data_IF_682434364432
#
_entry.id   IF_682434364432
#
_cell.length_a   1.000
_cell.length_b   1.000
_cell.length_c   1.000
_cell.angle_alpha   90.00
_cell.angle_beta   90.00
_cell.angle_gamma   90.00
#
_symmetry.space_group_name_H-M   'P 1'
#
loop_
_entity.id
_entity.type
_entity.pdbx_description
1 polymer ?
2 non-polymer ?
3 non-polymer ?
4 water ?
#
# COMPACT_ATOMS: atom_id res chain seq x y z
N UNK A 10 16.28 -20.83 -3.51
CA UNK A 10 15.16 -21.79 -3.53
C UNK A 10 14.19 -21.52 -4.68
N UNK A 11 14.59 -22.11 -5.81
CA UNK A 11 13.85 -22.06 -7.08
C UNK A 11 13.07 -23.36 -7.24
N UNK A 12 11.81 -23.22 -7.60
CA UNK A 12 10.94 -24.40 -7.78
C UNK A 12 11.14 -24.85 -9.24
N UNK A 13 11.09 -26.15 -9.44
CA UNK A 13 11.24 -26.75 -10.77
C UNK A 13 10.17 -26.16 -11.69
N UNK A 14 10.57 -25.80 -12.88
CA UNK A 14 9.70 -25.16 -13.87
C UNK A 14 8.59 -26.12 -14.30
N UNK A 15 7.36 -25.62 -14.31
CA UNK A 15 6.19 -26.41 -14.77
C UNK A 15 6.41 -26.67 -16.26
N UNK A 16 5.70 -27.66 -16.78
CA UNK A 16 5.83 -28.04 -18.18
C UNK A 16 5.43 -26.94 -19.13
N UNK A 17 4.43 -26.16 -18.80
CA UNK A 17 3.91 -25.20 -19.80
C UNK A 17 4.72 -23.97 -19.98
N UNK A 18 5.76 -23.74 -19.20
CA UNK A 18 6.50 -22.47 -19.19
C UNK A 18 7.72 -22.56 -20.08
N UNK A 19 7.73 -21.76 -21.14
CA UNK A 19 8.91 -21.69 -22.04
C UNK A 19 10.11 -21.14 -21.29
N UNK A 20 11.23 -21.85 -21.35
CA UNK A 20 12.43 -21.44 -20.58
C UNK A 20 12.91 -20.04 -20.82
N UNK A 21 12.51 -19.42 -21.90
CA UNK A 21 12.87 -18.09 -22.35
C UNK A 21 12.03 -17.06 -21.61
N UNK A 22 10.97 -17.53 -20.98
CA UNK A 22 10.13 -16.67 -20.16
C UNK A 22 10.58 -16.66 -18.73
N UNK A 23 11.54 -17.43 -18.30
CA UNK A 23 12.05 -17.41 -16.95
C UNK A 23 12.92 -16.18 -16.66
N UNK A 24 12.61 -15.56 -15.55
CA UNK A 24 13.27 -14.40 -14.94
C UNK A 24 13.05 -14.58 -13.43
N UNK A 25 14.03 -15.01 -12.69
CA UNK A 25 13.94 -15.30 -11.27
C UNK A 25 14.02 -14.10 -10.34
N UNK A 26 12.98 -13.37 -10.27
CA UNK A 26 12.60 -12.31 -9.41
C UNK A 26 12.02 -12.87 -8.10
N UNK A 27 12.52 -12.34 -6.99
CA UNK A 27 12.10 -12.60 -5.63
C UNK A 27 11.40 -11.35 -5.05
N UNK A 28 10.10 -11.30 -5.09
CA UNK A 28 9.33 -10.13 -4.65
C UNK A 28 9.64 -9.75 -3.19
N UNK A 29 10.14 -10.68 -2.43
CA UNK A 29 10.48 -10.54 -1.05
C UNK A 29 11.90 -10.13 -0.79
N UNK A 30 12.74 -10.29 -1.78
CA UNK A 30 14.14 -9.97 -1.70
C UNK A 30 14.76 -9.77 -3.07
N UNK A 31 14.33 -8.69 -3.71
CA UNK A 31 14.88 -8.34 -5.02
C UNK A 31 16.38 -8.07 -4.86
N UNK A 32 17.04 -8.25 -5.97
CA UNK A 32 18.47 -8.12 -6.08
C UNK A 32 19.05 -6.76 -5.85
N UNK A 33 18.40 -5.76 -6.42
CA UNK A 33 19.05 -4.40 -6.28
C UNK A 33 18.61 -3.66 -5.08
N UNK A 34 18.19 -4.26 -3.98
CA UNK A 34 17.54 -3.54 -2.89
C UNK A 34 18.21 -2.29 -2.43
N UNK A 35 19.52 -2.37 -2.31
CA UNK A 35 20.38 -1.22 -1.99
C UNK A 35 20.07 0.05 -2.77
N UNK A 36 19.83 -0.01 -4.04
CA UNK A 36 19.54 1.13 -4.88
C UNK A 36 18.18 1.76 -4.57
N UNK A 37 17.40 1.03 -3.78
CA UNK A 37 15.98 1.49 -3.54
C UNK A 37 15.04 0.41 -4.11
N UNK A 38 13.90 0.32 -3.47
CA UNK A 38 12.86 -0.67 -3.75
C UNK A 38 12.22 -0.50 -5.12
N UNK A 39 11.77 0.65 -5.53
CA UNK A 39 11.26 0.92 -6.84
C UNK A 39 12.36 0.59 -7.89
N UNK A 40 13.61 0.99 -7.63
CA UNK A 40 14.70 0.70 -8.53
C UNK A 40 14.90 -0.80 -8.66
N UNK A 41 14.87 -1.57 -7.58
CA UNK A 41 14.99 -3.00 -7.55
C UNK A 41 13.91 -3.66 -8.38
N UNK A 42 12.65 -3.36 -8.30
CA UNK A 42 11.58 -3.84 -9.14
C UNK A 42 11.68 -3.43 -10.61
N UNK A 43 12.08 -2.23 -10.95
CA UNK A 43 12.24 -1.72 -12.28
C UNK A 43 13.19 -2.52 -13.16
N UNK A 44 13.95 -3.42 -12.59
CA UNK A 44 14.85 -4.28 -13.35
C UNK A 44 13.97 -5.11 -14.33
N UNK A 45 12.78 -5.46 -13.93
CA UNK A 45 11.79 -6.20 -14.66
C UNK A 45 11.39 -5.47 -15.93
N UNK A 46 11.73 -4.17 -15.97
CA UNK A 46 11.31 -3.42 -17.21
C UNK A 46 12.44 -3.10 -18.12
N UNK A 47 13.58 -3.70 -17.84
CA UNK A 47 14.76 -3.57 -18.72
C UNK A 47 14.41 -4.27 -20.04
N UNK A 48 15.01 -3.82 -21.11
CA UNK A 48 14.97 -4.35 -22.45
C UNK A 48 15.12 -5.86 -22.56
N UNK A 49 15.98 -6.47 -21.79
CA UNK A 49 16.24 -7.91 -21.82
C UNK A 49 15.08 -8.72 -21.24
N UNK A 50 14.06 -8.05 -20.70
CA UNK A 50 12.99 -8.78 -19.99
C UNK A 50 11.69 -8.79 -20.76
N UNK A 51 11.18 -9.97 -20.98
CA UNK A 51 9.89 -10.10 -21.69
C UNK A 51 8.82 -9.48 -20.76
N UNK A 52 7.75 -9.00 -21.35
CA UNK A 52 6.60 -8.39 -20.84
C UNK A 52 5.90 -9.24 -19.77
N UNK A 53 5.97 -10.51 -19.89
CA UNK A 53 5.35 -11.47 -19.01
C UNK A 53 6.34 -12.58 -18.78
N UNK A 54 6.83 -12.71 -17.59
CA UNK A 54 7.86 -13.64 -17.20
C UNK A 54 7.36 -14.61 -16.15
N UNK A 55 8.10 -15.67 -15.93
CA UNK A 55 7.83 -16.66 -14.89
C UNK A 55 8.97 -16.58 -13.90
N UNK A 56 8.67 -16.62 -12.61
CA UNK A 56 9.82 -16.59 -11.66
C UNK A 56 9.71 -17.88 -10.89
N UNK A 57 10.84 -18.45 -10.57
CA UNK A 57 10.76 -19.78 -9.89
C UNK A 57 10.77 -19.62 -8.41
N UNK A 58 10.89 -18.38 -7.95
CA UNK A 58 10.98 -18.04 -6.55
C UNK A 58 9.57 -18.08 -5.98
N UNK A 59 9.58 -18.25 -4.67
CA UNK A 59 8.31 -18.17 -3.92
C UNK A 59 7.29 -19.13 -4.56
N UNK A 60 7.81 -20.26 -5.01
CA UNK A 60 7.03 -21.33 -5.58
C UNK A 60 6.67 -21.32 -7.06
N UNK A 61 7.01 -20.33 -7.80
CA UNK A 61 6.80 -20.17 -9.21
C UNK A 61 5.49 -19.47 -9.47
N UNK A 62 5.57 -18.41 -10.26
CA UNK A 62 4.34 -17.58 -10.53
C UNK A 62 4.74 -16.69 -11.71
N UNK A 63 3.79 -16.10 -12.37
CA UNK A 63 3.98 -15.14 -13.48
C UNK A 63 4.07 -13.74 -12.89
N UNK A 64 4.62 -12.79 -13.59
CA UNK A 64 4.66 -11.38 -13.23
C UNK A 64 4.43 -10.63 -14.54
N UNK A 65 3.47 -9.81 -14.65
CA UNK A 65 3.24 -8.94 -15.79
C UNK A 65 4.12 -7.71 -15.46
N UNK A 66 4.93 -7.25 -16.39
CA UNK A 66 5.85 -6.16 -16.17
C UNK A 66 5.44 -4.81 -16.76
N UNK A 67 4.40 -4.69 -17.47
CA UNK A 67 4.06 -3.44 -18.18
C UNK A 67 2.68 -2.97 -17.79
N UNK A 68 2.55 -1.64 -17.73
CA UNK A 68 1.32 -0.99 -17.35
C UNK A 68 0.15 -1.52 -18.09
N UNK A 69 0.34 -1.81 -19.37
CA UNK A 69 -0.77 -2.29 -20.27
C UNK A 69 -1.31 -3.62 -19.83
N UNK A 70 -0.46 -4.56 -19.53
CA UNK A 70 -0.84 -5.91 -19.15
C UNK A 70 -1.49 -5.88 -17.78
N UNK A 71 -0.89 -5.10 -16.89
CA UNK A 71 -1.39 -5.01 -15.51
C UNK A 71 -2.83 -4.53 -15.46
N UNK A 72 -3.11 -3.43 -16.11
CA UNK A 72 -4.44 -2.87 -16.22
C UNK A 72 -5.36 -3.87 -16.89
N UNK A 73 -4.92 -4.53 -17.96
CA UNK A 73 -5.74 -5.55 -18.63
C UNK A 73 -6.11 -6.68 -17.71
N UNK A 74 -5.11 -7.23 -17.05
CA UNK A 74 -5.35 -8.38 -16.15
C UNK A 74 -6.29 -7.90 -15.05
N UNK A 75 -6.14 -6.68 -14.57
CA UNK A 75 -6.93 -6.10 -13.52
C UNK A 75 -8.39 -5.91 -13.85
N UNK A 76 -8.66 -5.61 -15.10
CA UNK A 76 -9.99 -5.42 -15.60
C UNK A 76 -10.70 -6.75 -15.78
N UNK A 77 -10.02 -7.77 -16.20
CA UNK A 77 -10.44 -9.10 -16.52
C UNK A 77 -10.75 -10.07 -15.46
N UNK A 78 -11.60 -9.85 -14.50
CA UNK A 78 -11.81 -10.75 -13.35
C UNK A 78 -12.34 -12.11 -13.70
N UNK A 79 -12.87 -12.21 -14.92
CA UNK A 79 -13.31 -13.56 -15.40
C UNK A 79 -12.12 -14.52 -15.40
N UNK A 80 -10.98 -14.07 -15.95
CA UNK A 80 -9.79 -14.96 -16.00
C UNK A 80 -8.90 -14.87 -14.79
N UNK A 81 -8.74 -13.63 -14.36
CA UNK A 81 -7.81 -13.31 -13.24
C UNK A 81 -8.60 -13.08 -11.98
N UNK A 82 -8.75 -14.08 -11.16
CA UNK A 82 -9.62 -13.98 -9.97
C UNK A 82 -8.89 -13.49 -8.72
N UNK A 83 -9.66 -12.79 -7.88
CA UNK A 83 -9.06 -12.24 -6.62
C UNK A 83 -9.05 -13.31 -5.53
N UNK A 84 -9.50 -14.50 -5.88
CA UNK A 84 -9.67 -15.57 -4.90
C UNK A 84 -8.43 -15.88 -4.11
N UNK A 85 -7.34 -15.86 -4.83
CA UNK A 85 -5.99 -16.19 -4.22
C UNK A 85 -5.06 -15.10 -4.75
N UNK A 86 -5.05 -13.95 -4.03
CA UNK A 86 -4.40 -12.76 -4.55
C UNK A 86 -2.99 -12.57 -4.13
N UNK A 87 -2.49 -13.39 -3.23
CA UNK A 87 -1.20 -13.25 -2.59
C UNK A 87 -0.39 -14.50 -2.99
N UNK A 88 0.87 -14.26 -3.12
CA UNK A 88 2.00 -15.13 -3.36
C UNK A 88 2.85 -15.09 -2.07
N UNK A 89 3.30 -16.19 -1.58
CA UNK A 89 3.16 -17.54 -2.14
C UNK A 89 1.72 -18.03 -1.97
N UNK A 90 1.45 -19.12 -2.65
CA UNK A 90 0.13 -19.70 -2.75
C UNK A 90 -0.53 -19.97 -1.43
N UNK A 91 0.14 -20.51 -0.47
CA UNK A 91 -0.37 -20.75 0.89
C UNK A 91 -0.93 -19.51 1.56
N UNK A 92 -0.26 -18.37 1.33
CA UNK A 92 -0.77 -17.08 1.80
C UNK A 92 -2.04 -16.76 0.99
N UNK A 93 -1.95 -16.84 -0.35
CA UNK A 93 -3.15 -16.48 -1.16
C UNK A 93 -4.33 -17.35 -0.78
N UNK A 94 -4.00 -18.57 -0.42
CA UNK A 94 -4.90 -19.60 0.01
C UNK A 94 -5.66 -19.31 1.30
N UNK A 95 -4.92 -18.96 2.32
CA UNK A 95 -5.38 -18.52 3.63
C UNK A 95 -6.05 -17.16 3.53
N UNK A 96 -5.76 -16.39 2.47
CA UNK A 96 -6.34 -15.04 2.34
C UNK A 96 -7.86 -15.16 2.19
N UNK A 97 -8.58 -14.48 3.08
CA UNK A 97 -10.05 -14.41 3.00
C UNK A 97 -10.67 -13.05 3.33
N UNK A 98 -9.86 -11.99 3.22
CA UNK A 98 -10.40 -10.64 3.44
C UNK A 98 -11.52 -10.28 2.44
N UNK A 99 -12.39 -9.37 2.91
CA UNK A 99 -13.49 -8.89 2.06
C UNK A 99 -13.29 -7.36 1.92
N UNK A 100 -13.50 -6.73 0.80
CA UNK A 100 -14.02 -7.36 -0.44
C UNK A 100 -12.94 -7.95 -1.32
N UNK A 101 -11.70 -7.93 -0.83
CA UNK A 101 -10.51 -8.21 -1.58
C UNK A 101 -10.40 -9.64 -2.09
N UNK A 102 -10.86 -10.67 -1.42
CA UNK A 102 -10.75 -12.01 -2.01
C UNK A 102 -12.01 -12.40 -2.79
N UNK A 103 -12.81 -11.49 -3.28
CA UNK A 103 -14.01 -11.70 -4.03
C UNK A 103 -13.97 -10.96 -5.37
N UNK A 104 -14.68 -11.54 -6.30
CA UNK A 104 -14.83 -11.04 -7.66
C UNK A 104 -16.24 -10.51 -7.77
N UNK A 105 -16.45 -9.60 -8.71
CA UNK A 105 -17.80 -9.13 -9.04
C UNK A 105 -18.57 -10.35 -9.55
N UNK A 106 -19.89 -10.42 -9.34
CA UNK A 106 -20.76 -9.37 -8.79
C UNK A 106 -20.87 -9.36 -7.28
N UNK A 107 -20.37 -10.43 -6.68
CA UNK A 107 -20.39 -10.62 -5.24
C UNK A 107 -19.69 -9.51 -4.48
N UNK A 108 -18.52 -9.16 -4.92
CA UNK A 108 -17.67 -8.10 -4.33
C UNK A 108 -18.43 -6.81 -4.10
N UNK A 109 -19.28 -6.43 -5.05
CA UNK A 109 -20.00 -5.16 -5.08
C UNK A 109 -20.71 -4.71 -3.82
N UNK A 110 -21.43 -5.63 -3.20
CA UNK A 110 -22.24 -5.36 -2.03
C UNK A 110 -21.34 -5.08 -0.84
N UNK A 111 -20.31 -5.89 -0.70
CA UNK A 111 -19.36 -5.60 0.42
C UNK A 111 -18.62 -4.30 0.17
N UNK A 112 -18.30 -3.99 -1.09
CA UNK A 112 -17.55 -2.75 -1.38
C UNK A 112 -18.32 -1.51 -0.93
N UNK A 113 -19.58 -1.48 -1.32
CA UNK A 113 -20.57 -0.49 -1.03
C UNK A 113 -20.61 -0.20 0.50
N UNK A 114 -20.50 -1.22 1.32
CA UNK A 114 -20.47 -1.02 2.77
C UNK A 114 -19.16 -0.40 3.23
N UNK A 115 -18.07 -1.01 2.71
CA UNK A 115 -16.70 -0.57 3.08
C UNK A 115 -16.53 0.87 2.73
N UNK A 116 -17.17 1.29 1.64
CA UNK A 116 -17.22 2.66 1.21
C UNK A 116 -17.89 3.56 2.24
N UNK A 117 -18.92 3.03 2.89
CA UNK A 117 -19.69 3.78 3.87
C UNK A 117 -18.75 4.33 4.95
N UNK A 118 -17.86 3.48 5.38
CA UNK A 118 -16.88 3.71 6.40
C UNK A 118 -15.64 4.51 6.11
N UNK A 119 -15.00 4.44 4.98
CA UNK A 119 -13.77 5.07 4.57
C UNK A 119 -13.91 6.08 3.46
N UNK A 120 -15.05 6.12 2.80
CA UNK A 120 -15.25 6.97 1.61
C UNK A 120 -15.02 8.41 1.86
N UNK A 121 -15.34 9.24 0.86
CA UNK A 121 -15.24 10.71 0.89
C UNK A 121 -15.87 11.42 2.08
N UNK A 122 -17.15 11.19 2.30
CA UNK A 122 -17.92 11.78 3.41
C UNK A 122 -17.26 11.59 4.76
N UNK A 123 -16.59 10.50 5.00
CA UNK A 123 -15.84 10.24 6.25
C UNK A 123 -14.59 11.13 6.32
N UNK A 124 -13.87 11.24 5.23
CA UNK A 124 -12.67 12.07 5.19
C UNK A 124 -13.06 13.52 5.52
N UNK A 125 -14.08 13.97 4.80
CA UNK A 125 -14.64 15.30 4.95
C UNK A 125 -14.94 15.59 6.43
N UNK A 126 -15.38 14.64 7.18
CA UNK A 126 -15.72 14.70 8.58
C UNK A 126 -14.45 14.70 9.41
N UNK A 127 -13.45 13.93 8.99
CA UNK A 127 -12.22 13.76 9.78
C UNK A 127 -11.15 14.76 9.55
N UNK A 128 -11.35 15.62 8.60
CA UNK A 128 -10.38 16.57 8.13
C UNK A 128 -9.68 17.36 9.20
N UNK A 129 -10.44 18.04 10.03
CA UNK A 129 -9.90 18.83 11.16
C UNK A 129 -9.09 17.94 12.09
N UNK A 130 -9.43 16.68 12.30
CA UNK A 130 -8.58 15.91 13.22
C UNK A 130 -7.25 15.63 12.54
N UNK A 131 -7.34 15.39 11.24
CA UNK A 131 -6.10 15.02 10.49
C UNK A 131 -5.12 16.17 10.61
N UNK A 132 -5.56 17.34 10.32
CA UNK A 132 -4.83 18.62 10.36
C UNK A 132 -4.38 18.89 11.78
N UNK A 133 -5.23 18.65 12.77
CA UNK A 133 -4.88 18.83 14.16
C UNK A 133 -3.73 17.92 14.52
N UNK A 134 -3.86 16.65 14.21
CA UNK A 134 -2.79 15.68 14.61
C UNK A 134 -1.51 15.91 13.91
N UNK A 135 -1.54 16.31 12.65
CA UNK A 135 -0.30 16.57 11.89
C UNK A 135 0.44 17.72 12.54
N UNK A 136 -0.31 18.82 12.69
CA UNK A 136 0.29 20.08 13.25
C UNK A 136 0.89 19.80 14.61
N UNK A 137 0.12 19.14 15.42
CA UNK A 137 0.64 18.78 16.76
C UNK A 137 1.90 17.96 16.75
N UNK A 138 1.95 16.97 15.89
CA UNK A 138 3.08 15.98 15.82
C UNK A 138 4.33 16.70 15.34
N UNK A 139 4.12 17.59 14.37
CA UNK A 139 5.19 18.34 13.73
C UNK A 139 5.77 19.36 14.70
N UNK A 140 4.87 20.08 15.32
CA UNK A 140 5.29 21.13 16.29
C UNK A 140 6.13 20.54 17.38
N UNK A 141 5.72 19.39 17.83
CA UNK A 141 6.41 18.64 18.89
C UNK A 141 7.77 18.20 18.44
N UNK A 142 7.95 17.99 17.11
CA UNK A 142 9.25 17.51 16.60
C UNK A 142 10.22 18.64 16.31
N UNK A 143 9.66 19.70 15.79
CA UNK A 143 10.37 20.89 15.34
C UNK A 143 11.58 21.32 16.09
N UNK A 144 11.45 21.57 17.38
CA UNK A 144 12.54 22.11 18.19
C UNK A 144 13.60 21.11 18.52
N UNK A 145 13.43 19.86 18.19
CA UNK A 145 14.43 18.81 18.43
C UNK A 145 15.55 18.81 17.42
N UNK A 146 15.31 19.26 16.20
CA UNK A 146 16.31 19.22 15.14
C UNK A 146 16.64 17.79 14.72
N UNK A 147 15.83 16.82 15.07
CA UNK A 147 16.09 15.42 14.66
C UNK A 147 14.98 14.47 15.05
N UNK A 148 14.62 13.56 14.13
CA UNK A 148 13.71 12.46 14.53
C UNK A 148 14.15 11.18 13.83
N UNK A 149 13.38 10.18 13.93
CA UNK A 149 13.23 8.91 13.31
C UNK A 149 11.99 8.94 12.41
N UNK A 150 11.82 9.66 11.38
CA UNK A 150 10.54 9.90 10.74
C UNK A 150 9.63 8.68 10.74
N UNK A 151 10.20 7.51 10.52
CA UNK A 151 9.34 6.35 10.42
C UNK A 151 8.65 6.18 11.78
N UNK A 152 9.43 6.08 12.84
CA UNK A 152 8.76 5.89 14.12
C UNK A 152 8.15 7.15 14.69
N UNK A 153 8.70 8.31 14.48
CA UNK A 153 8.22 9.58 14.94
C UNK A 153 7.02 10.19 14.27
N UNK A 154 6.72 9.89 13.03
CA UNK A 154 5.58 10.61 12.38
C UNK A 154 4.82 9.63 11.50
N UNK A 155 5.57 9.05 10.55
CA UNK A 155 4.96 8.14 9.55
C UNK A 155 4.11 7.07 10.19
N UNK A 156 4.47 6.52 11.33
CA UNK A 156 3.65 5.56 12.07
C UNK A 156 2.50 6.15 12.83
N UNK A 157 2.75 7.01 13.82
CA UNK A 157 1.69 7.64 14.60
C UNK A 157 0.63 8.37 13.78
N UNK A 158 1.02 9.21 12.89
CA UNK A 158 0.09 10.04 12.10
C UNK A 158 -1.06 9.28 11.55
N UNK A 159 -0.83 8.41 10.56
CA UNK A 159 -1.89 7.64 9.91
C UNK A 159 -2.51 6.65 10.87
N UNK A 160 -1.72 6.09 11.81
CA UNK A 160 -2.24 5.05 12.71
C UNK A 160 -3.29 5.52 13.69
N UNK A 161 -2.93 6.56 14.41
CA UNK A 161 -3.79 7.23 15.33
C UNK A 161 -5.04 7.70 14.63
N UNK A 162 -4.98 8.17 13.41
CA UNK A 162 -6.26 8.61 12.80
C UNK A 162 -7.15 7.41 12.59
N UNK A 163 -6.51 6.29 12.28
CA UNK A 163 -7.26 5.06 11.96
C UNK A 163 -7.91 4.61 13.29
N UNK A 164 -7.07 4.57 14.31
CA UNK A 164 -7.50 4.08 15.63
C UNK A 164 -8.71 4.88 16.04
N UNK A 165 -8.76 6.14 15.72
CA UNK A 165 -9.85 7.05 16.07
C UNK A 165 -11.09 6.71 15.29
N UNK A 166 -10.95 6.38 14.03
CA UNK A 166 -12.01 6.08 13.08
C UNK A 166 -12.69 4.76 13.51
N UNK A 167 -11.84 3.83 13.85
CA UNK A 167 -12.19 2.47 14.17
C UNK A 167 -12.68 2.36 15.61
N UNK A 168 -12.40 3.35 16.40
CA UNK A 168 -12.72 3.35 17.83
C UNK A 168 -11.89 2.32 18.55
N UNK A 169 -10.59 2.18 18.33
CA UNK A 169 -9.78 1.14 19.00
C UNK A 169 -8.69 1.81 19.83
N UNK A 170 -8.25 1.15 20.88
CA UNK A 170 -7.28 1.76 21.81
C UNK A 170 -5.90 1.94 21.19
N UNK A 171 -5.33 3.10 21.42
CA UNK A 171 -3.96 3.37 20.98
C UNK A 171 -3.00 2.36 21.52
N UNK A 172 -3.34 1.78 22.65
CA UNK A 172 -2.52 0.79 23.36
C UNK A 172 -2.31 -0.43 22.49
N UNK A 173 -3.26 -0.70 21.60
CA UNK A 173 -3.18 -1.87 20.72
C UNK A 173 -2.25 -1.68 19.52
N UNK A 174 -1.80 -0.47 19.26
CA UNK A 174 -0.94 -0.21 18.12
C UNK A 174 0.14 -1.21 17.89
N UNK A 175 0.99 -1.45 18.88
CA UNK A 175 2.20 -2.24 18.68
C UNK A 175 1.94 -3.66 18.25
N UNK A 176 0.89 -4.19 18.83
CA UNK A 176 0.52 -5.61 18.68
C UNK A 176 -0.08 -5.76 17.28
N UNK A 177 -0.96 -4.80 16.99
CA UNK A 177 -1.63 -4.83 15.67
C UNK A 177 -0.69 -4.65 14.50
N UNK A 178 0.22 -3.73 14.69
CA UNK A 178 1.21 -3.34 13.64
C UNK A 178 2.11 -4.52 13.39
N UNK A 179 2.50 -5.19 14.48
CA UNK A 179 3.38 -6.37 14.28
C UNK A 179 2.73 -7.36 13.32
N UNK A 180 1.49 -7.70 13.63
CA UNK A 180 0.74 -8.68 12.89
C UNK A 180 0.50 -8.22 11.47
N UNK A 181 0.24 -6.96 11.27
CA UNK A 181 -0.02 -6.39 9.96
C UNK A 181 1.21 -6.55 9.07
N UNK A 182 2.35 -6.30 9.67
CA UNK A 182 3.68 -6.43 9.10
C UNK A 182 4.05 -7.82 8.62
N UNK A 183 3.64 -8.83 9.30
CA UNK A 183 3.80 -10.22 8.98
C UNK A 183 3.07 -10.57 7.69
N UNK A 184 2.00 -9.89 7.35
CA UNK A 184 1.25 -10.22 6.15
C UNK A 184 1.90 -9.74 4.87
N UNK A 185 2.44 -8.54 4.88
CA UNK A 185 2.97 -7.83 3.74
C UNK A 185 4.48 -7.97 3.59
N UNK A 186 5.17 -7.99 4.72
CA UNK A 186 6.63 -8.13 4.67
C UNK A 186 7.08 -9.16 5.68
N UNK A 187 6.62 -10.40 5.46
CA UNK A 187 6.94 -11.54 6.29
C UNK A 187 8.44 -11.65 6.60
N UNK A 188 8.62 -11.97 7.84
CA UNK A 188 9.83 -12.07 8.63
C UNK A 188 10.42 -13.49 8.65
N UNK A 189 9.49 -14.41 8.69
CA UNK A 189 9.78 -15.83 8.84
C UNK A 189 9.31 -16.22 10.26
N UNK A 190 9.01 -15.23 11.06
CA UNK A 190 8.59 -15.44 12.45
C UNK A 190 7.22 -16.08 12.54
N UNK A 191 6.41 -15.75 11.53
CA UNK A 191 5.06 -16.31 11.43
C UNK A 191 4.59 -16.40 10.00
N UNK A 192 3.81 -17.46 9.79
CA UNK A 192 3.11 -17.76 8.52
C UNK A 192 1.90 -16.82 8.40
N UNK A 193 1.40 -16.66 7.21
CA UNK A 193 0.30 -15.75 6.89
C UNK A 193 -0.89 -16.16 7.75
N UNK A 194 -1.16 -17.46 7.73
CA UNK A 194 -2.34 -18.02 8.39
C UNK A 194 -2.29 -17.79 9.89
N UNK A 195 -1.15 -17.90 10.50
CA UNK A 195 -0.95 -17.64 11.92
C UNK A 195 -1.25 -16.13 12.18
N UNK A 196 -0.68 -15.27 11.34
CA UNK A 196 -0.77 -13.84 11.46
C UNK A 196 -2.23 -13.46 11.34
N UNK A 197 -2.84 -14.08 10.36
CA UNK A 197 -4.26 -13.84 10.05
C UNK A 197 -5.18 -14.28 11.19
N UNK A 198 -4.87 -15.41 11.75
CA UNK A 198 -5.63 -15.93 12.90
C UNK A 198 -5.58 -15.05 14.11
N UNK A 199 -4.40 -14.55 14.42
CA UNK A 199 -4.10 -13.68 15.54
C UNK A 199 -4.81 -12.35 15.41
N UNK A 200 -4.90 -11.81 14.20
CA UNK A 200 -5.61 -10.53 14.05
C UNK A 200 -7.10 -10.81 14.30
N UNK A 201 -7.47 -11.98 13.86
CA UNK A 201 -8.84 -12.48 14.00
C UNK A 201 -9.20 -12.69 15.45
N UNK A 202 -8.31 -13.16 16.28
CA UNK A 202 -8.58 -13.34 17.73
C UNK A 202 -8.84 -12.00 18.43
N UNK A 203 -8.10 -11.05 17.98
CA UNK A 203 -8.24 -9.65 18.34
C UNK A 203 -9.65 -9.18 17.98
N UNK A 204 -10.06 -9.20 16.76
CA UNK A 204 -11.30 -8.67 16.25
C UNK A 204 -12.60 -9.26 16.77
N UNK A 205 -12.73 -10.56 16.78
CA UNK A 205 -13.92 -11.30 17.21
C UNK A 205 -14.71 -10.74 18.38
N UNK A 206 -14.08 -10.67 19.54
CA UNK A 206 -14.66 -10.13 20.77
C UNK A 206 -15.25 -8.73 20.55
N UNK A 207 -14.46 -7.89 19.91
CA UNK A 207 -14.78 -6.54 19.56
C UNK A 207 -16.02 -6.52 18.70
N UNK A 208 -16.06 -7.37 17.71
CA UNK A 208 -17.24 -7.33 16.79
C UNK A 208 -18.49 -7.69 17.57
N UNK A 209 -18.35 -8.73 18.35
CA UNK A 209 -19.47 -9.27 19.14
C UNK A 209 -20.10 -8.14 19.97
N UNK A 210 -19.28 -7.44 20.67
CA UNK A 210 -19.52 -6.31 21.57
C UNK A 210 -20.24 -5.19 20.83
N UNK A 211 -19.85 -4.97 19.59
CA UNK A 211 -20.39 -3.93 18.74
C UNK A 211 -21.60 -4.33 17.92
N UNK A 212 -21.97 -5.59 18.01
CA UNK A 212 -23.22 -6.07 17.36
C UNK A 212 -24.32 -5.88 18.44
N UNK A 213 -23.93 -6.18 19.67
CA UNK A 213 -24.77 -5.98 20.84
C UNK A 213 -24.96 -4.49 21.13
N UNK A 214 -23.84 -3.81 21.29
CA UNK A 214 -23.78 -2.39 21.66
C UNK A 214 -23.01 -1.49 20.70
N UNK A 215 -23.72 -1.06 19.64
CA UNK A 215 -23.22 -0.23 18.60
C UNK A 215 -22.75 1.14 19.00
N UNK A 216 -21.61 1.47 18.39
CA UNK A 216 -21.07 2.83 18.46
C UNK A 216 -21.38 3.47 17.07
N UNK A 217 -20.55 4.48 16.85
CA UNK A 217 -20.52 5.30 15.65
C UNK A 217 -19.17 5.06 14.93
N UNK A 218 -18.34 4.21 15.48
CA UNK A 218 -17.02 3.88 14.94
C UNK A 218 -17.19 3.02 13.67
N UNK A 219 -16.10 2.84 12.95
CA UNK A 219 -16.11 2.06 11.69
C UNK A 219 -16.49 0.60 11.93
N UNK A 220 -16.00 0.02 13.00
CA UNK A 220 -16.25 -1.37 13.32
C UNK A 220 -17.72 -1.61 13.60
N UNK A 221 -18.35 -0.70 14.34
CA UNK A 221 -19.77 -0.72 14.67
C UNK A 221 -20.62 -0.65 13.41
N UNK A 222 -20.22 0.20 12.49
CA UNK A 222 -21.02 0.34 11.24
C UNK A 222 -20.89 -0.94 10.41
N UNK A 223 -19.68 -1.46 10.38
CA UNK A 223 -19.41 -2.66 9.58
C UNK A 223 -20.18 -3.85 10.18
N UNK A 224 -20.08 -4.07 11.45
CA UNK A 224 -20.69 -5.15 12.21
C UNK A 224 -22.20 -5.23 12.13
N UNK A 225 -22.83 -4.12 11.91
CA UNK A 225 -24.29 -3.95 11.82
C UNK A 225 -24.74 -3.56 10.43
N UNK A 226 -23.93 -3.67 9.39
CA UNK A 226 -24.34 -3.19 8.05
C UNK A 226 -25.25 -4.19 7.36
N UNK A 227 -25.74 -3.80 6.19
CA UNK A 227 -26.57 -4.66 5.34
C UNK A 227 -25.85 -4.93 4.02
N UNK A 228 -25.96 -6.15 3.59
CA UNK A 228 -25.39 -6.65 2.35
C UNK A 228 -26.39 -7.62 1.71
N UNK A 229 -26.81 -7.26 0.52
CA UNK A 229 -27.80 -8.00 -0.25
C UNK A 229 -29.10 -8.17 0.53
N UNK A 230 -29.63 -7.03 0.97
CA UNK A 230 -30.84 -6.90 1.76
C UNK A 230 -30.87 -7.50 3.15
N UNK A 231 -29.89 -8.30 3.52
CA UNK A 231 -29.84 -8.95 4.84
C UNK A 231 -28.65 -8.45 5.63
N UNK A 232 -28.60 -8.84 6.88
CA UNK A 232 -27.52 -8.46 7.80
C UNK A 232 -26.21 -9.15 7.48
N UNK A 233 -25.12 -8.43 7.66
CA UNK A 233 -23.78 -9.08 7.48
C UNK A 233 -23.66 -10.15 8.57
N UNK A 234 -22.92 -11.17 8.31
CA UNK A 234 -22.60 -12.14 9.38
C UNK A 234 -21.39 -11.59 10.12
N UNK A 235 -21.11 -12.27 11.18
CA UNK A 235 -20.01 -11.96 12.14
C UNK A 235 -18.66 -12.22 11.46
N UNK A 236 -18.65 -13.31 10.74
CA UNK A 236 -17.51 -13.81 9.96
C UNK A 236 -17.18 -12.85 8.82
N UNK A 237 -18.20 -12.44 8.07
CA UNK A 237 -18.07 -11.41 7.05
C UNK A 237 -17.53 -10.09 7.63
N UNK A 238 -18.08 -9.66 8.76
CA UNK A 238 -17.61 -8.43 9.39
C UNK A 238 -16.15 -8.58 9.82
N UNK A 239 -15.85 -9.75 10.36
CA UNK A 239 -14.49 -9.98 10.88
C UNK A 239 -13.55 -9.83 9.70
N UNK A 240 -13.95 -10.44 8.59
CA UNK A 240 -13.25 -10.40 7.32
C UNK A 240 -13.20 -9.04 6.68
N UNK A 241 -14.15 -8.14 6.72
CA UNK A 241 -13.94 -6.79 6.23
C UNK A 241 -12.95 -6.04 7.20
N UNK A 242 -13.27 -6.07 8.46
CA UNK A 242 -12.44 -5.35 9.44
C UNK A 242 -10.99 -5.72 9.32
N UNK A 243 -10.68 -6.96 9.03
CA UNK A 243 -9.26 -7.39 8.91
C UNK A 243 -8.60 -6.55 7.79
N UNK A 244 -9.32 -6.33 6.70
CA UNK A 244 -8.75 -5.57 5.61
C UNK A 244 -8.50 -4.11 5.99
N UNK A 245 -9.50 -3.54 6.63
CA UNK A 245 -9.51 -2.16 7.08
C UNK A 245 -8.31 -1.88 7.99
N UNK A 246 -8.03 -2.80 8.86
CA UNK A 246 -6.93 -2.72 9.79
C UNK A 246 -5.59 -2.57 9.09
N UNK A 247 -5.36 -3.47 8.16
CA UNK A 247 -4.13 -3.51 7.35
C UNK A 247 -4.06 -2.21 6.55
N UNK A 248 -5.14 -1.74 6.01
CA UNK A 248 -5.16 -0.52 5.21
C UNK A 248 -4.75 0.67 6.06
N UNK A 249 -5.32 0.73 7.30
CA UNK A 249 -5.00 1.79 8.23
C UNK A 249 -3.55 1.75 8.71
N UNK A 250 -3.06 0.61 9.11
CA UNK A 250 -1.76 0.42 9.65
C UNK A 250 -0.57 0.30 8.78
N UNK A 251 -0.65 -0.29 7.63
CA UNK A 251 0.42 -0.59 6.71
C UNK A 251 0.50 0.12 5.41
N UNK A 252 -0.27 1.06 5.02
CA UNK A 252 -0.21 1.69 3.69
C UNK A 252 0.41 3.07 3.64
N UNK A 253 -0.27 4.06 4.12
CA UNK A 253 0.12 5.46 4.17
C UNK A 253 1.41 5.57 4.98
N UNK A 254 1.44 4.71 5.99
CA UNK A 254 2.64 4.67 6.88
C UNK A 254 3.93 4.55 6.09
N UNK A 255 4.04 3.58 5.18
CA UNK A 255 5.17 3.33 4.29
C UNK A 255 5.32 4.40 3.22
N UNK A 256 4.23 4.79 2.62
CA UNK A 256 4.28 5.81 1.57
C UNK A 256 4.97 7.08 2.03
N UNK A 257 4.66 7.52 3.25
CA UNK A 257 5.13 8.82 3.76
C UNK A 257 6.63 8.80 3.88
N UNK A 258 7.19 7.70 4.35
CA UNK A 258 8.66 7.60 4.46
C UNK A 258 9.32 7.64 3.10
N UNK A 259 8.82 6.98 2.06
CA UNK A 259 9.51 7.15 0.77
C UNK A 259 9.51 8.62 0.37
N UNK A 260 8.32 9.22 0.48
CA UNK A 260 8.19 10.64 0.01
C UNK A 260 9.13 11.56 0.77
N UNK A 261 9.17 11.31 2.08
CA UNK A 261 9.94 12.13 3.00
C UNK A 261 11.41 12.00 2.70
N UNK A 262 11.80 10.77 2.36
CA UNK A 262 13.20 10.42 2.06
C UNK A 262 13.60 11.14 0.80
N UNK A 263 12.75 11.17 -0.18
CA UNK A 263 12.95 11.97 -1.39
C UNK A 263 13.03 13.45 -1.04
N UNK A 264 12.10 13.95 -0.24
CA UNK A 264 12.11 15.39 0.11
C UNK A 264 13.38 15.83 0.81
N UNK A 265 13.88 14.99 1.72
CA UNK A 265 15.09 15.18 2.45
C UNK A 265 16.28 15.37 1.53
N UNK A 266 16.27 14.77 0.39
CA UNK A 266 17.35 14.80 -0.59
C UNK A 266 17.15 15.79 -1.68
N UNK A 267 16.06 16.47 -1.79
CA UNK A 267 15.87 17.35 -2.96
C UNK A 267 15.33 18.69 -2.60
N UNK A 268 16.26 19.58 -2.25
CA UNK A 268 15.96 20.96 -1.86
C UNK A 268 15.09 21.67 -2.85
N UNK A 269 15.32 21.44 -4.14
CA UNK A 269 14.61 22.15 -5.19
C UNK A 269 13.18 21.73 -5.22
N UNK A 270 12.92 20.49 -4.76
CA UNK A 270 11.56 19.99 -4.76
C UNK A 270 10.74 20.57 -3.61
N UNK A 271 11.35 20.60 -2.45
CA UNK A 271 10.85 21.29 -1.29
C UNK A 271 10.49 22.75 -1.59
N UNK A 272 11.39 23.50 -2.20
CA UNK A 272 11.20 24.93 -2.49
C UNK A 272 10.03 25.19 -3.40
N UNK A 273 9.93 24.28 -4.34
CA UNK A 273 8.89 24.38 -5.37
C UNK A 273 7.55 24.37 -4.68
N UNK A 274 7.46 23.50 -3.68
CA UNK A 274 6.19 23.34 -2.96
C UNK A 274 5.91 24.49 -2.05
N UNK A 275 6.95 25.04 -1.48
CA UNK A 275 6.84 26.22 -0.59
C UNK A 275 6.43 27.43 -1.36
N UNK A 276 6.99 27.68 -2.54
CA UNK A 276 6.59 28.92 -3.24
C UNK A 276 5.29 28.77 -4.00
N UNK A 277 5.02 27.59 -4.46
CA UNK A 277 3.86 27.40 -5.44
C UNK A 277 3.01 26.28 -4.89
N UNK A 278 2.40 26.51 -3.73
CA UNK A 278 1.57 25.55 -3.01
C UNK A 278 0.40 25.00 -3.80
N UNK A 279 -0.02 25.63 -4.86
CA UNK A 279 -1.06 25.22 -5.76
C UNK A 279 -0.67 23.93 -6.50
N UNK A 280 0.56 23.57 -6.35
CA UNK A 280 1.21 22.44 -6.94
C UNK A 280 1.21 21.23 -6.04
N UNK A 281 0.88 21.42 -4.77
CA UNK A 281 0.85 20.26 -3.86
C UNK A 281 0.11 19.04 -4.37
N UNK A 282 -1.10 19.20 -4.85
CA UNK A 282 -1.97 18.12 -5.35
C UNK A 282 -1.33 17.39 -6.51
N UNK A 283 -0.85 18.09 -7.49
CA UNK A 283 -0.04 17.62 -8.57
C UNK A 283 1.19 16.91 -8.03
N UNK A 284 1.86 17.50 -7.07
CA UNK A 284 3.07 16.85 -6.49
C UNK A 284 2.75 15.54 -5.85
N UNK A 285 1.62 15.50 -5.16
CA UNK A 285 1.19 14.26 -4.44
C UNK A 285 0.97 13.12 -5.44
N UNK A 286 0.31 13.37 -6.59
CA UNK A 286 0.09 12.35 -7.58
C UNK A 286 1.46 11.89 -8.11
N UNK A 287 2.36 12.80 -8.39
CA UNK A 287 3.69 12.45 -8.91
C UNK A 287 4.43 11.56 -7.94
N UNK A 288 4.42 11.86 -6.65
CA UNK A 288 5.04 11.08 -5.60
C UNK A 288 4.32 9.76 -5.50
N UNK A 289 3.00 9.73 -5.60
CA UNK A 289 2.26 8.45 -5.66
C UNK A 289 2.71 7.57 -6.83
N UNK A 290 2.94 8.15 -8.01
CA UNK A 290 3.51 7.45 -9.15
C UNK A 290 4.93 6.99 -8.86
N UNK A 291 5.87 7.83 -8.46
CA UNK A 291 7.27 7.48 -8.25
C UNK A 291 7.54 6.56 -7.10
N UNK A 292 6.85 6.79 -6.00
CA UNK A 292 7.07 5.97 -4.78
C UNK A 292 5.97 4.96 -4.56
N UNK A 293 5.35 4.50 -5.64
CA UNK A 293 4.32 3.43 -5.65
C UNK A 293 4.88 2.22 -4.92
N UNK A 294 4.03 1.47 -4.19
CA UNK A 294 4.59 0.48 -3.27
C UNK A 294 3.96 -0.85 -3.10
N UNK A 295 2.81 -1.05 -3.72
CA UNK A 295 2.02 -2.28 -3.57
C UNK A 295 2.24 -3.21 -4.75
N UNK A 296 2.25 -4.48 -4.47
CA UNK A 296 2.30 -5.54 -5.46
C UNK A 296 1.49 -6.74 -5.02
N UNK A 297 0.28 -6.90 -5.54
CA UNK A 297 -0.40 -8.22 -5.32
C UNK A 297 -0.71 -8.86 -6.69
N UNK A 298 -1.58 -9.89 -6.70
CA UNK A 298 -1.89 -10.61 -7.95
C UNK A 298 -3.27 -11.23 -7.95
N UNK A 299 -3.36 -12.14 -8.92
CA UNK A 299 -4.59 -12.90 -9.23
C UNK A 299 -4.32 -14.36 -9.56
N UNK A 300 -5.39 -15.16 -9.59
CA UNK A 300 -5.22 -16.59 -9.94
C UNK A 300 -5.99 -16.86 -11.21
N UNK A 301 -5.44 -17.73 -12.05
CA UNK A 301 -6.14 -18.09 -13.31
C UNK A 301 -7.24 -19.12 -12.97
N UNK A 302 -8.41 -18.72 -13.39
CA UNK A 302 -9.65 -19.50 -13.19
C UNK A 302 -9.75 -20.62 -14.25
N UNK A 303 -8.98 -20.50 -15.31
CA UNK A 303 -8.92 -21.49 -16.40
C UNK A 303 -7.63 -21.27 -17.22
N UNK A 304 -7.45 -22.21 -18.16
CA UNK A 304 -6.43 -22.11 -19.20
C UNK A 304 -6.81 -20.87 -20.02
N UNK A 305 -5.79 -20.10 -20.36
CA UNK A 305 -6.05 -18.84 -21.07
C UNK A 305 -4.75 -18.34 -21.70
N UNK A 306 -4.94 -17.76 -22.87
CA UNK A 306 -3.84 -17.26 -23.68
C UNK A 306 -3.86 -15.76 -23.68
N UNK A 307 -2.82 -15.26 -22.99
CA UNK A 307 -2.76 -13.81 -22.69
C UNK A 307 -1.50 -13.26 -23.29
N UNK A 308 -1.68 -12.39 -24.25
CA UNK A 308 -0.54 -11.79 -25.00
C UNK A 308 0.45 -12.85 -25.45
N UNK A 309 -0.09 -13.92 -26.03
CA UNK A 309 0.66 -15.01 -26.61
C UNK A 309 1.28 -15.96 -25.62
N UNK A 310 0.98 -15.82 -24.34
CA UNK A 310 1.58 -16.78 -23.35
C UNK A 310 0.43 -17.64 -22.86
N UNK A 311 0.73 -18.91 -22.71
CA UNK A 311 -0.35 -19.81 -22.25
C UNK A 311 -0.33 -19.88 -20.75
N UNK A 312 -1.43 -19.49 -20.17
CA UNK A 312 -1.51 -19.52 -18.67
C UNK A 312 -2.39 -20.73 -18.38
N UNK A 313 -1.97 -21.50 -17.41
CA UNK A 313 -2.78 -22.64 -16.97
C UNK A 313 -3.61 -22.29 -15.75
N UNK A 314 -4.84 -22.76 -15.78
CA UNK A 314 -5.80 -22.65 -14.70
C UNK A 314 -5.06 -22.90 -13.37
N UNK A 315 -5.12 -21.97 -12.42
CA UNK A 315 -4.50 -22.20 -11.11
C UNK A 315 -3.13 -21.57 -10.94
N UNK A 316 -2.62 -21.11 -12.08
CA UNK A 316 -1.36 -20.37 -12.16
C UNK A 316 -1.66 -19.05 -11.36
N UNK A 317 -0.64 -18.64 -10.62
CA UNK A 317 -0.77 -17.30 -9.97
C UNK A 317 0.07 -16.32 -10.81
N UNK A 318 -0.34 -15.10 -10.85
CA UNK A 318 0.29 -14.01 -11.53
C UNK A 318 0.36 -12.78 -10.62
N UNK A 319 1.55 -12.21 -10.46
CA UNK A 319 1.79 -11.02 -9.73
C UNK A 319 1.55 -9.85 -10.70
N UNK A 320 0.71 -8.95 -10.38
CA UNK A 320 0.41 -7.78 -11.23
C UNK A 320 0.77 -6.53 -10.39
N UNK A 321 2.04 -6.18 -10.43
CA UNK A 321 2.58 -5.18 -9.51
C UNK A 321 2.03 -3.81 -9.78
N UNK A 322 1.15 -3.32 -8.95
CA UNK A 322 0.60 -1.96 -9.05
C UNK A 322 1.67 -0.91 -9.21
N UNK A 323 2.71 -1.16 -8.46
CA UNK A 323 3.96 -0.40 -8.43
C UNK A 323 4.49 -0.07 -9.80
N UNK A 324 4.61 -1.08 -10.67
CA UNK A 324 5.20 -1.00 -11.99
C UNK A 324 4.49 -0.18 -13.04
N UNK A 325 3.19 -0.08 -13.12
CA UNK A 325 2.56 0.73 -14.16
C UNK A 325 3.16 2.09 -14.41
N UNK A 326 3.33 2.93 -13.41
CA UNK A 326 3.83 4.28 -13.42
C UNK A 326 5.33 4.45 -13.56
N UNK A 327 6.05 3.36 -13.38
CA UNK A 327 7.47 3.26 -13.58
C UNK A 327 7.84 2.89 -15.02
N UNK A 328 6.85 2.41 -15.75
CA UNK A 328 6.95 1.97 -17.13
C UNK A 328 7.13 3.17 -18.07
N UNK A 329 8.25 3.18 -18.75
CA UNK A 329 8.59 4.18 -19.75
C UNK A 329 7.54 4.35 -20.82
N UNK A 330 6.86 3.31 -21.21
CA UNK A 330 5.82 3.36 -22.24
C UNK A 330 4.68 4.22 -21.73
N UNK A 331 4.61 4.43 -20.43
CA UNK A 331 3.55 5.11 -19.74
C UNK A 331 3.97 6.51 -19.25
N UNK A 332 5.16 6.56 -18.67
CA UNK A 332 5.75 7.83 -18.24
C UNK A 332 7.14 8.03 -18.78
N UNK A 333 7.40 9.07 -19.55
CA UNK A 333 8.77 9.46 -19.97
C UNK A 333 9.63 9.66 -18.72
N UNK A 334 10.88 9.37 -18.73
CA UNK A 334 11.87 9.41 -17.68
C UNK A 334 11.24 9.07 -16.33
N UNK A 335 10.85 7.81 -16.19
CA UNK A 335 10.01 7.37 -15.08
C UNK A 335 10.57 7.53 -13.72
N UNK A 336 11.87 7.45 -13.60
CA UNK A 336 12.55 7.58 -12.31
C UNK A 336 12.77 9.03 -11.85
N UNK A 337 12.54 10.01 -12.65
CA UNK A 337 12.67 11.43 -12.42
C UNK A 337 11.36 11.90 -11.81
N UNK A 338 11.48 12.69 -10.74
CA UNK A 338 10.28 13.30 -10.12
C UNK A 338 10.05 14.65 -10.77
N UNK A 339 8.96 14.91 -11.38
CA UNK A 339 8.65 16.17 -12.06
C UNK A 339 7.21 16.54 -11.71
N UNK A 340 7.08 17.56 -10.88
CA UNK A 340 5.76 17.98 -10.41
C UNK A 340 4.91 18.58 -11.52
N UNK A 341 5.49 18.88 -12.64
CA UNK A 341 4.73 19.49 -13.74
C UNK A 341 4.56 18.63 -14.96
N UNK A 342 4.57 17.30 -14.80
CA UNK A 342 4.29 16.34 -15.87
C UNK A 342 2.86 16.63 -16.40
N UNK A 343 2.66 16.64 -17.69
CA UNK A 343 1.38 16.80 -18.32
C UNK A 343 0.39 15.70 -17.90
N UNK A 344 0.85 14.49 -17.74
CA UNK A 344 0.01 13.32 -17.43
C UNK A 344 0.75 12.38 -16.52
N UNK A 345 0.30 12.30 -15.28
CA UNK A 345 0.90 11.38 -14.29
C UNK A 345 0.02 10.12 -14.38
N UNK A 346 0.61 9.06 -14.89
CA UNK A 346 -0.11 7.80 -15.11
C UNK A 346 0.43 6.74 -14.18
N UNK A 347 -0.47 6.23 -13.33
CA UNK A 347 -0.11 5.20 -12.32
C UNK A 347 -1.33 4.33 -12.05
N UNK A 348 -1.10 3.29 -11.29
CA UNK A 348 -2.20 2.43 -10.78
C UNK A 348 -1.84 2.14 -9.34
N UNK A 349 -1.29 3.16 -8.66
CA UNK A 349 -0.89 3.03 -7.26
C UNK A 349 -1.99 2.49 -6.36
N UNK A 350 -3.23 2.92 -6.59
CA UNK A 350 -4.39 2.56 -5.79
C UNK A 350 -5.15 1.40 -6.40
N UNK A 351 -4.51 0.78 -7.41
CA UNK A 351 -5.12 -0.37 -8.09
C UNK A 351 -5.89 0.05 -9.31
N UNK A 352 -6.60 -0.93 -9.84
CA UNK A 352 -7.29 -0.75 -11.13
C UNK A 352 -8.35 -1.82 -11.21
N UNK A 353 -9.42 -1.44 -11.88
CA UNK A 353 -10.56 -2.34 -12.03
C UNK A 353 -11.44 -2.26 -10.78
N UNK A 354 -12.15 -3.37 -10.59
CA UNK A 354 -13.21 -3.41 -9.59
C UNK A 354 -12.75 -3.21 -8.18
N UNK A 355 -11.49 -3.49 -7.92
CA UNK A 355 -10.95 -3.37 -6.56
C UNK A 355 -10.26 -2.08 -6.26
N UNK A 356 -10.39 -1.09 -7.10
CA UNK A 356 -9.82 0.24 -6.84
C UNK A 356 -10.01 0.66 -5.36
N UNK A 357 -8.96 1.11 -4.76
CA UNK A 357 -8.86 1.40 -3.36
C UNK A 357 -9.84 2.52 -2.96
N UNK A 358 -10.65 2.14 -2.00
CA UNK A 358 -11.70 2.95 -1.41
C UNK A 358 -11.06 3.99 -0.46
N UNK A 359 -9.94 3.63 0.12
CA UNK A 359 -9.26 4.53 1.04
C UNK A 359 -8.35 5.54 0.40
N UNK A 360 -8.42 5.66 -0.91
CA UNK A 360 -7.54 6.58 -1.64
C UNK A 360 -7.73 8.01 -1.19
N UNK A 361 -8.95 8.34 -0.80
CA UNK A 361 -9.36 9.72 -0.46
C UNK A 361 -8.72 10.10 0.86
N UNK A 362 -8.75 9.11 1.72
CA UNK A 362 -8.16 9.19 3.02
C UNK A 362 -6.66 9.35 2.89
N UNK A 363 -6.02 8.48 2.16
CA UNK A 363 -4.57 8.57 1.87
C UNK A 363 -4.22 9.87 1.24
N UNK A 364 -4.84 10.43 0.22
CA UNK A 364 -4.43 11.69 -0.36
C UNK A 364 -4.50 12.83 0.64
N UNK A 365 -5.55 12.89 1.47
CA UNK A 365 -5.74 13.92 2.47
C UNK A 365 -4.61 13.86 3.48
N UNK A 366 -4.19 12.71 3.93
CA UNK A 366 -3.08 12.50 4.80
C UNK A 366 -1.74 12.89 4.21
N UNK A 367 -1.48 12.64 2.96
CA UNK A 367 -0.28 13.02 2.25
C UNK A 367 -0.19 14.54 2.09
N UNK A 368 -1.20 15.14 1.50
CA UNK A 368 -1.23 16.56 1.28
C UNK A 368 -1.06 17.32 2.62
N UNK A 369 -1.73 16.95 3.66
CA UNK A 369 -1.65 17.63 4.94
C UNK A 369 -0.23 17.58 5.42
N UNK A 370 0.38 16.43 5.37
CA UNK A 370 1.78 16.23 5.81
C UNK A 370 2.74 17.13 5.02
N UNK A 371 2.62 17.18 3.71
CA UNK A 371 3.53 17.99 2.92
C UNK A 371 3.33 19.45 3.34
N UNK A 372 2.12 19.94 3.30
CA UNK A 372 1.83 21.33 3.56
C UNK A 372 2.31 21.71 4.94
N UNK A 373 2.02 20.92 5.95
CA UNK A 373 2.33 21.12 7.32
C UNK A 373 3.75 20.97 7.73
N UNK A 374 4.46 20.09 7.10
CA UNK A 374 5.90 19.89 7.38
C UNK A 374 6.73 20.99 6.80
N UNK A 375 6.56 21.29 5.54
CA UNK A 375 7.26 22.31 4.82
C UNK A 375 7.08 23.67 5.45
N UNK A 376 5.97 23.88 6.10
CA UNK A 376 5.59 25.13 6.68
C UNK A 376 6.51 25.45 7.85
N UNK A 377 6.66 24.51 8.70
CA UNK A 377 7.37 24.50 9.93
C UNK A 377 8.81 24.08 9.78
N UNK A 378 9.10 23.11 8.96
CA UNK A 378 10.45 22.59 8.79
C UNK A 378 10.81 22.52 7.31
N UNK A 379 11.07 23.68 6.75
CA UNK A 379 11.35 23.84 5.32
C UNK A 379 12.63 23.20 4.88
N UNK A 380 13.54 23.07 5.82
CA UNK A 380 14.93 22.68 5.57
C UNK A 380 15.34 21.57 6.52
N UNK A 381 15.66 20.44 5.90
CA UNK A 381 16.01 19.22 6.60
C UNK A 381 16.80 18.36 5.60
N UNK A 382 17.45 17.37 6.15
CA UNK A 382 18.21 16.39 5.40
C UNK A 382 18.32 15.09 6.18
N UNK A 383 18.81 14.06 5.49
CA UNK A 383 19.06 12.75 6.07
C UNK A 383 20.27 12.91 6.98
N UNK A 384 20.23 12.23 8.07
CA UNK A 384 21.36 12.28 9.02
C UNK A 384 22.63 11.80 8.34
N UNK A 385 23.73 12.46 8.67
CA UNK A 385 25.07 12.07 8.19
C UNK A 385 25.36 10.61 8.58
N UNK A 386 25.72 9.84 7.59
CA UNK A 386 26.17 8.47 7.71
C UNK A 386 25.07 7.46 8.00
N UNK A 387 23.85 7.93 7.80
CA UNK A 387 22.69 7.05 7.95
C UNK A 387 22.59 6.46 6.52
N UNK A 388 22.48 5.15 6.55
CA UNK A 388 22.23 4.42 5.28
C UNK A 388 20.74 4.03 5.28
N UNK A 389 19.96 4.52 4.35
CA UNK A 389 18.50 4.16 4.32
C UNK A 389 18.22 2.82 3.69
N UNK A 390 17.54 1.94 4.41
CA UNK A 390 17.21 0.62 3.85
C UNK A 390 15.74 0.44 3.52
N UNK A 391 15.49 -0.06 2.30
CA UNK A 391 14.12 -0.32 1.87
C UNK A 391 13.81 -1.76 2.17
N UNK A 392 12.54 -2.06 2.21
CA UNK A 392 12.10 -3.48 2.41
C UNK A 392 11.01 -3.75 1.37
N UNK A 393 11.11 -4.91 0.77
CA UNK A 393 10.19 -5.39 -0.23
C UNK A 393 9.17 -6.40 0.28
N UNK A 394 8.02 -6.44 -0.38
CA UNK A 394 6.97 -7.41 -0.09
C UNK A 394 5.72 -6.95 -0.80
N UNK A 395 4.60 -7.44 -0.24
CA UNK A 395 3.28 -7.07 -0.76
C UNK A 395 3.21 -5.55 -0.73
N UNK A 396 3.60 -5.02 0.41
CA UNK A 396 3.65 -3.51 0.56
C UNK A 396 5.11 -3.23 0.92
N UNK A 397 5.78 -2.40 0.15
CA UNK A 397 7.21 -2.17 0.50
C UNK A 397 7.26 -1.05 1.57
N UNK A 398 8.41 -1.02 2.24
CA UNK A 398 8.68 -0.02 3.25
C UNK A 398 10.11 0.44 3.33
N UNK A 399 10.29 1.38 4.25
CA UNK A 399 11.61 1.99 4.63
C UNK A 399 11.82 1.55 6.08
N UNK A 400 12.94 1.07 6.41
CA UNK A 400 13.27 0.56 7.77
C UNK A 400 13.39 1.59 8.85
N UNK A 401 13.99 2.73 8.60
CA UNK A 401 14.21 3.82 9.55
C UNK A 401 14.56 5.03 8.71
N UNK A 402 14.17 6.21 9.07
CA UNK A 402 14.53 7.44 8.34
C UNK A 402 14.98 8.54 9.29
N UNK A 403 16.28 8.48 9.61
CA UNK A 403 16.94 9.52 10.44
C UNK A 403 16.96 10.86 9.72
N UNK A 404 16.28 11.91 10.22
CA UNK A 404 16.34 13.25 9.65
C UNK A 404 17.03 14.18 10.65
N UNK A 405 17.71 15.22 10.18
CA UNK A 405 18.35 16.23 11.02
C UNK A 405 17.99 17.58 10.42
N UNK A 406 17.99 18.59 11.25
CA UNK A 406 17.72 19.97 10.76
C UNK A 406 18.21 20.95 11.85
N UNK A 407 18.36 22.19 11.44
CA UNK A 407 18.66 23.28 12.36
C UNK A 407 17.35 23.92 12.87
N UNK A 408 17.13 23.82 14.17
CA UNK A 408 15.92 24.36 14.80
C UNK A 408 15.75 25.82 14.42
N UNK A 409 16.90 26.48 14.30
CA UNK A 409 16.98 27.90 13.99
C UNK A 409 16.38 28.25 12.65
N UNK A 410 16.23 27.28 11.77
CA UNK A 410 15.63 27.51 10.44
C UNK A 410 14.16 27.08 10.42
N UNK A 411 13.66 26.63 11.58
CA UNK A 411 12.26 26.25 11.62
C UNK A 411 11.39 27.46 11.88
N UNK A 412 10.12 27.33 11.58
CA UNK A 412 9.12 28.35 11.89
C UNK A 412 8.00 27.70 12.73
N UNK A 413 7.72 28.25 13.88
CA UNK A 413 6.60 27.78 14.71
C UNK A 413 5.36 28.47 14.15
N UNK A 414 4.27 27.77 14.15
CA UNK A 414 2.95 28.25 13.71
C UNK A 414 2.01 28.03 14.93
X LIG B 1 -7.73 -1.86 -2.05
X LIG B 1 -3.49 0.45 -2.46
X LIG B 1 -4.54 2.98 1.54
X LIG B 1 -8.68 0.54 2.03
X LIG B 1 -6.47 -1.45 -2.47
X LIG B 1 -5.81 -1.95 -3.68
X LIG B 1 -4.62 -1.35 -3.77
X LIG B 1 -4.54 -0.40 -2.66
X LIG B 1 -3.57 -1.46 -4.87
X LIG B 1 -6.47 -3.03 -4.54
X LIG B 1 -5.93 -4.45 -4.28
X LIG B 1 -6.36 -5.44 -5.36
X LIG B 1 -6.85 -5.02 -6.45
X LIG B 1 -6.06 -6.60 -4.93
X LIG B 1 -3.46 1.37 -1.43
X LIG B 1 -2.39 2.35 -1.27
X LIG B 1 -2.64 3.01 -0.14
X LIG B 1 -3.88 2.48 0.41
X LIG B 1 -1.23 2.51 -2.25
X LIG B 1 -1.91 4.21 0.46
X LIG B 1 -0.67 4.58 0.18
X LIG B 1 -5.77 2.56 2.03
X LIG B 1 -6.42 3.07 3.23
X LIG B 1 -7.52 2.31 3.41
X LIG B 1 -7.61 1.38 2.31
X LIG B 1 -5.89 4.21 4.10
X LIG B 1 -8.65 2.44 4.46
X LIG B 1 -8.39 2.05 5.72
X LIG B 1 -8.88 -0.24 0.91
X LIG B 1 -9.96 -1.12 0.66
X LIG B 1 -9.69 -1.81 -0.45
X LIG B 1 -8.38 -1.40 -0.93
X LIG B 1 -11.22 -1.22 1.55
X LIG B 1 -10.58 -2.85 -1.13
X LIG B 1 -11.51 -2.39 -2.27
X LIG B 1 -12.22 -3.62 -2.87
X LIG B 1 -13.25 -3.34 -3.52
X LIG B 1 -11.66 -4.75 -2.76
X LIG B 1 -5.70 -0.49 -1.88
X LIG B 1 -4.38 1.45 -0.38
X LIG B 1 -6.49 1.51 1.51
X LIG B 1 -7.89 -0.43 -0.08
X LIG B 1 -6.31 0.72 -0.34
X LIG C 1 -5.50 -0.84 0.90
X LIG C 1 -4.41 -1.56 0.42
X LIG C 1 -3.98 -2.67 1.00
X LIG C 1 -4.52 -3.19 2.14
X LIG C 1 -5.73 -2.61 2.67
X LIG C 1 -6.12 -1.44 2.05
X LIG C 1 -2.88 -3.49 0.30
X LIG C 1 -1.83 -2.98 0.18
X LIG C 1 -4.55 -4.75 -1.05
X LIG C 1 -3.30 -4.91 -0.09
X LIG C 1 -2.26 -5.45 -1.19
X LIG C 1 -3.36 -5.88 0.98
X LIG C 1 -4.47 -6.67 1.19
X LIG C 1 -4.64 -7.52 2.25
X LIG C 1 -3.61 -7.62 3.18
X LIG C 1 -2.44 -6.85 3.05
X LIG C 1 -2.38 -5.98 1.96
#
# INVERSE_FOLDING_TARGET
TTETIQSNANLAPLPPHVPEHLVFDFDMYNPSNLSAGVQEAWAVLQESNVPDLVWTRCNGGHWIATRGQLIREAYEDYRHFSSECPFIPREAGEAYDFIPTSMDPPEQRQFRALANQVVGMPVVDKLENRIQELACSLIESLRPQGQCNFTEDYAEPFPIRIFMLLAGLPEEDIPHLKYLTDQMTRPDGSMTFAEAKEALYDYLIPIIEQRRQKPGTDAISIVANGQVNGRPITSDEAKRMCGLLLVGGLDTVVNFLSFSMEFLAKSPEHRQELIERPERIPAACEELLRRFSLVADGRILTSDYEFHGVQLKKGDQILLPQMLSGLDERENACPMHVDFSRQKVSHTTFGHGSHLCLGQHLARREIIVTLKEWLTRIPDFSIAPGAQIQHKSGIVSGVQALPLVWDPATTKAV
HEM CHA CHB CHC CHD C1A C2A C3A C4A CMA CAA CBA CGA O1A O2A C1B C2B C3B C4B CMB CAB CBB C1C C2C C3C C4C CMC CAC CBC C1D C2D C3D C4D CMD CAD CBD CGD O1D O2D NA NB NC ND FE
MYT N1 C2 C3 C4 C5 C6 C7 O8 C9 C10 C11 C12 C13 N14 C15 C16 C17
#
